data_IF_412686943444
#
_entry.id   IF_412686943444
#
_cell.length_a   1.000
_cell.length_b   1.000
_cell.length_c   1.000
_cell.angle_alpha   90.00
_cell.angle_beta   90.00
_cell.angle_gamma   90.00
#
_symmetry.space_group_name_H-M   'P 1'
#
loop_
_entity.id
_entity.type
_entity.pdbx_description
1 polymer ?
#
# COMPACT_ATOMS: atom_id res chain seq x y z
N UNK A 1 -9.39 -5.26 -12.09
CA UNK A 1 -10.27 -4.51 -12.94
C UNK A 1 -9.48 -3.68 -13.35
N UNK A 2 -8.77 -3.64 -14.72
CA UNK A 2 -7.85 -3.04 -15.54
C UNK A 2 -8.11 -1.99 -16.45
N UNK A 3 -7.74 -0.28 -15.14
CA UNK A 3 -8.43 0.61 -16.64
C UNK A 3 -7.18 0.25 -17.85
N UNK A 4 -7.95 0.53 -19.08
CA UNK A 4 -6.59 0.87 -20.12
C UNK A 4 -6.66 2.30 -20.31
N UNK A 5 -5.74 3.10 -20.26
CA UNK A 5 -5.55 4.28 -20.50
C UNK A 5 -4.98 4.80 -22.05
N UNK A 6 -5.91 5.83 -22.08
CA UNK A 6 -5.29 5.74 -23.99
C UNK A 6 -4.34 7.78 -23.58
N UNK A 7 -3.92 7.65 -22.71
CA UNK A 7 -2.89 9.22 -22.51
C UNK A 7 -1.88 9.02 -21.55
N UNK A 8 -0.62 10.04 -22.12
CA UNK A 8 0.42 9.81 -21.60
C UNK A 8 0.49 11.20 -20.40
N UNK A 9 1.09 10.94 -19.30
CA UNK A 9 1.35 12.13 -18.40
C UNK A 9 2.10 12.94 -18.79
N UNK A 10 2.06 14.00 -18.47
CA UNK A 10 2.78 15.38 -19.30
C UNK A 10 4.04 15.44 -18.25
N UNK A 11 4.73 16.49 -18.77
CA UNK A 11 6.51 16.28 -17.85
C UNK A 11 6.56 16.85 -16.64
N UNK A 12 5.24 17.60 -16.59
CA UNK A 12 5.35 18.14 -14.89
C UNK A 12 4.48 17.21 -13.71
N UNK A 13 3.77 16.27 -14.61
CA UNK A 13 2.80 14.74 -13.78
C UNK A 13 4.20 14.27 -13.75
N UNK A 14 5.38 13.83 -14.31
CA UNK A 14 5.97 13.22 -13.82
C UNK A 14 6.61 12.95 -12.57
N UNK A 15 6.44 13.44 -11.87
CA UNK A 15 6.87 13.17 -10.02
C UNK A 15 5.52 12.50 -9.54
N UNK A 16 4.43 12.63 -9.62
CA UNK A 16 3.11 12.56 -9.46
C UNK A 16 2.22 12.68 -10.36
N UNK A 17 1.36 11.75 -10.81
CA UNK A 17 0.55 11.42 -11.44
C UNK A 17 -1.27 10.90 -10.71
N UNK A 18 -2.11 11.89 -10.74
CA UNK A 18 -3.14 12.10 -9.71
C UNK A 18 -3.73 10.62 -10.59
N UNK A 19 -3.76 10.29 -11.68
CA UNK A 19 -4.62 9.46 -12.24
C UNK A 19 -3.63 8.25 -12.96
N UNK A 20 -4.09 6.92 -13.19
CA UNK A 20 -3.30 6.12 -13.93
C UNK A 20 -3.24 6.62 -15.39
N UNK A 21 -2.07 6.35 -16.40
CA UNK A 21 -1.87 6.86 -17.61
C UNK A 21 -1.13 5.49 -18.38
N UNK A 22 -0.78 5.49 -19.39
CA UNK A 22 -0.09 4.54 -20.04
C UNK A 22 1.13 4.18 -20.01
N UNK A 23 1.90 5.03 -19.54
CA UNK A 23 2.95 4.75 -18.67
C UNK A 23 3.15 3.97 -17.26
N UNK A 24 2.18 3.83 -16.68
CA UNK A 24 1.43 3.26 -15.38
C UNK A 24 1.47 1.88 -15.62
N UNK A 25 0.10 1.55 -17.15
CA UNK A 25 -0.35 0.62 -17.21
C UNK A 25 0.54 -0.43 -17.69
N UNK A 26 1.55 -0.20 -19.27
CA UNK A 26 2.85 -0.59 -19.64
C UNK A 26 3.61 -0.79 -18.52
N UNK A 27 4.29 0.01 -17.80
CA UNK A 27 5.39 -0.31 -16.61
C UNK A 27 5.12 -1.03 -15.60
N UNK A 28 3.90 -0.23 -15.29
CA UNK A 28 3.36 -1.53 -13.54
C UNK A 28 2.65 -2.27 -13.59
N UNK A 29 1.71 -2.66 -14.38
CA UNK A 29 1.17 -3.93 -15.05
C UNK A 29 1.46 -4.78 -15.32
N UNK A 30 1.71 -4.42 -17.03
CA UNK A 30 1.64 -5.88 -17.82
C UNK A 30 3.16 -6.35 -17.84
N UNK A 31 4.34 -6.23 -16.96
CA UNK A 31 5.03 -7.04 -17.01
C UNK A 31 4.92 -8.21 -15.99
N UNK A 32 4.11 -7.69 -14.63
CA UNK A 32 3.89 -8.58 -13.89
C UNK A 32 2.69 -9.38 -14.29
N UNK A 33 1.81 -9.07 -15.09
CA UNK A 33 0.63 -9.64 -15.64
C UNK A 33 1.20 -10.99 -16.47
N UNK A 34 2.52 -10.98 -17.06
CA UNK A 34 2.69 -12.30 -17.61
C UNK A 34 3.59 -12.85 -16.42
N UNK A 35 3.28 -12.75 -15.31
CA UNK A 35 3.60 -13.74 -14.15
C UNK A 35 2.55 -14.66 -13.66
N UNK A 36 2.64 -15.90 -13.95
CA UNK A 36 1.07 -16.44 -13.42
C UNK A 36 0.41 -16.28 -12.23
N UNK A 37 1.57 -15.98 -10.82
CA UNK A 37 0.97 -15.54 -9.76
C UNK A 37 0.43 -14.35 -9.57
N UNK A 38 1.07 -13.39 -10.21
CA UNK A 38 0.45 -12.31 -10.39
C UNK A 38 -1.04 -12.00 -11.08
N UNK A 39 -1.10 -12.63 -12.00
CA UNK A 39 -2.20 -12.77 -12.95
C UNK A 39 -3.64 -13.51 -12.19
N UNK A 40 -3.21 -14.51 -11.29
CA UNK A 40 -4.07 -15.43 -10.70
C UNK A 40 -4.56 -14.30 -9.37
N UNK A 41 -3.76 -13.76 -8.84
CA UNK A 41 -4.06 -12.36 -8.10
C UNK A 41 -5.23 -11.38 -8.83
N UNK A 42 -5.02 -10.70 -9.44
CA UNK A 42 -5.59 -10.21 -10.37
C UNK A 42 -7.24 -10.46 -10.37
N UNK A 43 -7.04 -12.07 -10.96
CA UNK A 43 -8.37 -12.47 -11.14
C UNK A 43 -9.32 -12.97 -9.93
N UNK A 44 -8.91 -12.24 -9.14
CA UNK A 44 -9.47 -12.49 -7.66
C UNK A 44 -10.48 -11.49 -7.30
N UNK A 45 -9.71 -10.59 -7.99
CA UNK A 45 -10.76 -9.07 -7.42
C UNK A 45 -12.16 -9.12 -8.01
N UNK A 46 -12.11 -9.46 -9.59
CA UNK A 46 -13.56 -9.12 -10.24
C UNK A 46 -14.76 -10.23 -10.03
N UNK A 47 -14.87 -11.01 -9.53
CA UNK A 47 -15.27 -12.14 -9.06
C UNK A 47 -16.07 -11.51 -7.72
N UNK A 48 -15.08 -11.21 -7.07
CA UNK A 48 -15.96 -10.63 -5.49
C UNK A 48 -16.25 -9.31 -5.82
N UNK A 49 -15.53 -8.47 -6.41
CA UNK A 49 -16.48 -6.96 -6.50
C UNK A 49 -17.64 -7.26 -7.23
N UNK A 50 -18.38 -8.04 -7.99
CA UNK A 50 -19.60 -7.83 -8.55
C UNK A 50 -20.43 -8.90 -7.74
N UNK A 51 -20.28 -9.21 -6.77
CA UNK A 51 -21.16 -10.15 -5.95
C UNK A 51 -21.25 -9.03 -4.26
N UNK A 52 -20.36 -8.15 -4.12
CA UNK A 52 -19.93 -7.48 -3.26
C UNK A 52 -21.25 -6.55 -2.83
N UNK A 53 -21.32 -6.26 -1.37
CA UNK A 53 -21.83 -5.16 -1.28
C UNK A 53 -21.18 -3.81 -1.32
N UNK A 54 -21.80 -2.66 -1.46
CA UNK A 54 -21.02 -1.30 -1.39
C UNK A 54 -19.81 -1.12 -0.67
N UNK A 55 -20.11 -1.71 0.75
CA UNK A 55 -18.85 -1.36 1.88
C UNK A 55 -17.76 -2.71 1.62
N UNK A 56 -18.57 -4.03 0.88
CA UNK A 56 -17.03 -4.87 0.63
C UNK A 56 -16.64 -4.29 -0.38
N UNK A 57 -17.41 -3.52 -1.47
CA UNK A 57 -16.59 -3.21 -2.77
C UNK A 57 -15.36 -1.78 -2.33
N UNK A 58 -15.67 -0.88 -1.07
CA UNK A 58 -14.57 -0.48 -0.89
C UNK A 58 -13.54 -1.33 -0.43
N UNK A 59 -13.45 -1.51 0.84
CA UNK A 59 -12.61 -3.14 1.49
C UNK A 59 -12.13 -3.49 0.27
N UNK A 60 -12.60 -3.79 -0.96
CA UNK A 60 -12.51 -4.51 -2.22
C UNK A 60 -11.43 -3.53 -2.85
N UNK A 61 -12.03 -2.83 -3.15
CA UNK A 61 -10.53 -1.75 -3.67
C UNK A 61 -9.33 -0.99 -2.62
N UNK A 62 -9.60 -0.76 -1.41
CA UNK A 62 -8.35 -1.10 -0.60
C UNK A 62 -7.42 -1.73 -0.73
N UNK A 63 -7.85 -3.24 -0.36
CA UNK A 63 -7.22 -4.49 -1.00
C UNK A 63 -5.93 -4.59 -2.63
N UNK A 64 -6.79 -4.51 -3.41
CA UNK A 64 -6.09 -3.62 -4.76
C UNK A 64 -4.82 -2.81 -4.40
N UNK A 65 -6.11 -1.71 -3.76
CA UNK A 65 -4.90 -0.68 -3.20
C UNK A 65 -3.54 -0.91 -3.00
N UNK A 66 -3.59 -1.48 -2.01
CA UNK A 66 -2.44 -1.82 -0.55
C UNK A 66 -1.71 -3.31 -1.33
N UNK A 67 -2.07 -4.05 -2.06
CA UNK A 67 -1.65 -5.26 -3.01
C UNK A 67 -0.85 -4.70 -4.43
N UNK A 68 -1.61 -4.74 -5.23
CA UNK A 68 -1.14 -5.01 -7.07
C UNK A 68 -0.61 -3.44 -7.17
N UNK A 69 -1.59 -2.04 -6.42
CA UNK A 69 -1.19 -0.81 -6.91
C UNK A 69 0.25 -0.32 -5.79
N UNK A 70 0.41 -0.63 -4.54
CA UNK A 70 1.20 0.08 -3.48
C UNK A 70 1.83 -1.28 -2.59
N UNK A 71 1.99 -2.51 -3.23
CA UNK A 71 2.46 -3.24 -2.41
C UNK A 71 3.93 -3.77 -2.63
N UNK A 72 4.21 -4.24 -1.17
CA UNK A 72 5.44 -4.63 -1.02
C UNK A 72 5.76 -5.50 -0.44
N UNK A 73 7.02 -6.77 -0.96
CA UNK A 73 6.88 -8.40 -0.86
C UNK A 73 8.58 -8.71 -0.06
N UNK A 74 8.43 -9.52 0.32
CA UNK A 74 9.97 -9.83 1.31
C UNK A 74 10.33 -11.13 -0.37
N UNK A 75 11.86 -10.58 -1.07
CA UNK A 75 12.14 -11.38 -1.65
C UNK A 75 13.99 -11.50 -1.12
N UNK A 76 14.66 -12.86 -1.00
CA UNK A 76 16.18 -12.79 -0.29
C UNK A 76 16.59 -11.97 1.03
N UNK A 77 15.30 -12.18 2.12
CA UNK A 77 15.58 -11.25 3.17
C UNK A 77 15.27 -9.99 3.17
N UNK A 78 14.56 -9.15 1.74
CA UNK A 78 14.78 -7.84 1.73
C UNK A 78 13.50 -7.49 1.35
N UNK A 79 13.25 -6.59 1.63
CA UNK A 79 11.82 -5.83 1.11
C UNK A 79 11.93 -5.23 -0.31
N UNK A 80 10.86 -6.03 -1.30
CA UNK A 80 11.08 -5.51 -2.72
C UNK A 80 9.40 -4.51 -3.25
N UNK A 81 9.38 -3.41 -3.87
CA UNK A 81 8.62 -3.34 -4.35
C UNK A 81 7.82 -3.50 -5.76
N UNK A 82 7.01 -4.07 -5.92
CA UNK A 82 6.08 -4.91 -6.80
C UNK A 82 4.81 -4.01 -7.24
N UNK A 83 4.13 -3.27 -6.11
CA UNK A 83 3.10 -2.57 -6.78
C UNK A 83 3.34 -1.43 -7.54
N UNK A 84 2.35 -1.53 -8.62
CA UNK A 84 2.70 -0.68 -9.81
C UNK A 84 2.78 0.92 -9.72
N UNK A 85 1.77 1.35 -9.20
CA UNK A 85 1.50 2.66 -8.43
C UNK A 85 2.99 3.47 -8.00
N UNK A 86 3.66 2.57 -7.56
CA UNK A 86 4.86 2.50 -6.60
C UNK A 86 6.08 2.76 -7.83
N UNK A 87 6.23 1.64 -8.74
CA UNK A 87 6.77 1.40 -10.01
C UNK A 87 6.49 2.38 -11.34
N UNK A 88 5.57 3.00 -10.90
CA UNK A 88 5.13 3.85 -12.16
C UNK A 88 4.84 5.66 -11.72
N UNK A 89 5.27 6.03 -10.26
CA UNK A 89 5.58 7.03 -9.58
C UNK A 89 6.51 7.65 -9.13
N UNK A 90 7.69 8.20 -10.11
CA UNK A 90 8.64 8.59 -9.82
C UNK A 90 8.86 9.44 -8.28
N UNK A 91 8.14 9.79 -7.64
CA UNK A 91 8.41 10.23 -6.57
C UNK A 91 8.05 9.70 -4.89
N UNK A 92 6.80 8.53 -5.49
CA UNK A 92 6.35 7.10 -4.90
C UNK A 92 7.55 6.11 -4.98
N UNK A 93 8.12 6.18 -5.72
CA UNK A 93 9.25 4.86 -5.54
C UNK A 93 10.50 5.74 -4.77
N UNK A 94 10.98 6.94 -5.09
CA UNK A 94 12.12 7.80 -4.39
C UNK A 94 11.74 7.45 -2.93
N UNK A 95 10.42 8.03 -2.94
CA UNK A 95 10.30 7.86 -1.13
C UNK A 95 10.42 7.10 -0.39
N UNK A 96 10.00 5.77 -0.99
CA UNK A 96 10.17 4.09 -0.59
C UNK A 96 11.08 3.97 -0.80
N UNK A 97 12.14 3.82 -1.41
CA UNK A 97 13.49 3.88 -1.50
C UNK A 97 14.36 4.11 -0.71
N UNK A 98 13.56 6.07 0.16
CA UNK A 98 14.30 6.56 0.98
C UNK A 98 14.27 5.86 1.84
N UNK A 99 12.93 5.85 2.63
CA UNK A 99 13.03 4.99 3.48
C UNK A 99 13.19 4.00 3.73
N UNK A 100 13.65 2.69 2.76
CA UNK A 100 14.46 1.34 3.21
C UNK A 100 15.91 1.99 3.43
N UNK A 101 16.33 2.82 2.82
CA UNK A 101 17.69 3.37 3.13
C UNK A 101 17.79 4.13 4.47
N UNK A 102 17.41 4.51 4.62
CA UNK A 102 16.67 5.28 6.31
C UNK A 102 17.11 4.24 7.08
N UNK A 103 15.39 3.09 7.34
CA UNK A 103 15.85 2.25 7.92
C UNK A 103 16.79 1.37 8.30
N UNK A 104 17.49 1.10 7.64
CA UNK A 104 18.83 0.39 7.11
C UNK A 104 19.69 1.08 7.77
N UNK A 105 20.20 2.32 7.26
CA UNK A 105 21.15 3.15 7.88
C UNK A 105 21.09 3.55 9.68
N UNK A 106 19.80 3.90 9.86
CA UNK A 106 19.61 4.01 11.48
C UNK A 106 19.75 2.79 12.06
N UNK A 107 20.14 1.48 11.86
CA UNK A 107 19.82 0.23 12.21
C UNK A 107 18.57 -0.25 13.60
N UNK A 108 17.31 0.27 12.12
CA UNK A 108 16.03 -0.17 13.05
C UNK A 108 15.95 -1.43 12.25
N UNK A 109 16.24 -2.07 11.05
CA UNK A 109 16.33 -3.15 10.30
C UNK A 109 17.72 -4.08 10.30
N UNK A 110 18.13 -5.29 11.19
CA UNK A 110 18.74 -5.81 10.94
C UNK A 110 18.77 -6.61 9.48
N UNK A 111 19.60 -6.29 8.40
CA UNK A 111 19.26 -7.87 7.33
C UNK A 111 20.07 -8.86 7.78
N UNK A 112 20.97 -8.99 8.59
CA UNK A 112 21.43 -10.45 8.73
C UNK A 112 20.64 -11.15 9.83
N UNK A 113 19.51 -10.62 10.16
CA UNK A 113 18.32 -11.45 10.93
C UNK A 113 17.30 -11.55 9.62
N UNK A 114 16.38 -12.07 10.29
CA UNK A 114 14.99 -12.09 9.79
C UNK A 114 14.28 -10.90 9.85
N UNK A 115 14.40 -10.31 8.18
CA UNK A 115 13.46 -9.35 8.48
C UNK A 115 11.95 -8.59 8.51
N UNK A 116 11.58 -10.07 7.92
CA UNK A 116 9.83 -10.28 8.04
C UNK A 116 9.47 -10.09 9.65
N UNK A 117 10.13 -11.24 10.15
CA UNK A 117 10.04 -11.12 11.64
C UNK A 117 10.26 -9.98 12.52
N UNK A 118 11.34 -9.10 12.33
CA UNK A 118 11.92 -7.73 13.14
C UNK A 118 10.61 -6.74 12.69
N UNK A 119 10.16 -6.79 11.45
CA UNK A 119 8.92 -5.94 10.96
C UNK A 119 7.52 -6.83 11.66
N UNK A 120 7.40 -7.93 11.90
CA UNK A 120 6.10 -8.08 12.36
C UNK A 120 6.27 -7.48 14.16
N UNK A 121 7.20 -7.80 15.24
CA UNK A 121 7.83 -7.49 16.21
C UNK A 121 7.67 -6.41 16.54
N UNK A 122 8.13 -4.75 15.80
CA UNK A 122 7.75 -3.92 15.49
C UNK A 122 6.62 -3.57 15.26
N UNK A 123 5.71 -4.17 14.81
CA UNK A 123 4.09 -3.85 14.24
C UNK A 123 3.37 -4.25 15.53
N UNK A 124 3.97 -4.97 16.49
CA UNK A 124 3.14 -6.01 17.45
C UNK A 124 3.31 -4.94 18.42
N UNK A 125 4.48 -3.98 18.96
CA UNK A 125 4.88 -3.13 19.99
C UNK A 125 3.92 -2.03 20.10
N UNK A 126 3.98 -1.77 18.61
CA UNK A 126 3.24 -0.44 18.56
C UNK A 126 1.72 -0.40 17.84
N UNK A 127 0.98 -1.14 17.74
CA UNK A 127 -0.02 -1.67 17.42
C UNK A 127 -1.02 -0.75 17.22
N UNK A 128 -1.35 -0.26 18.81
CA UNK A 128 -1.78 1.16 19.55
C UNK A 128 -1.65 2.04 19.08
N UNK A 129 -0.32 2.76 18.30
CA UNK A 129 -0.26 3.90 18.15
C UNK A 129 -0.63 3.66 16.21
N UNK A 130 -0.26 2.59 15.47
CA UNK A 130 -0.68 2.40 14.02
C UNK A 130 -2.33 2.41 14.28
N UNK A 131 -3.09 2.25 15.08
CA UNK A 131 -4.27 1.84 14.97
C UNK A 131 -5.32 3.29 15.43
N UNK A 132 -4.15 4.50 16.42
CA UNK A 132 -4.43 5.91 16.41
C UNK A 132 -3.70 6.66 14.97
N UNK A 133 -3.10 5.99 13.99
CA UNK A 133 -2.75 6.38 12.72
C UNK A 133 -4.00 6.82 11.85
N UNK A 134 -4.27 5.29 11.97
CA UNK A 134 -5.44 5.06 10.94
C UNK A 134 -6.04 5.62 11.52
N UNK A 135 -7.01 5.83 12.58
CA UNK A 135 -7.54 6.87 12.83
C UNK A 135 -8.14 7.90 12.69
N UNK A 136 -6.71 8.65 12.23
CA UNK A 136 -6.59 10.17 12.40
C UNK A 136 -6.53 9.82 10.79
N UNK A 137 -5.99 9.27 9.99
CA UNK A 137 -5.83 9.41 8.50
C UNK A 137 -7.34 9.00 7.69
N UNK A 138 -7.69 8.45 8.41
CA UNK A 138 -9.44 8.41 8.07
C UNK A 138 -10.61 9.36 8.40
N UNK A 139 -10.08 10.29 9.61
CA UNK A 139 -10.78 11.36 9.71
C UNK A 139 -10.12 12.19 8.86
N UNK A 140 -9.32 12.51 8.44
CA UNK A 140 -8.79 13.69 7.62
C UNK A 140 -9.22 13.44 5.99
N UNK A 141 -9.07 12.11 5.34
CA UNK A 141 -9.66 11.74 4.35
C UNK A 141 -11.15 12.30 4.66
N UNK A 142 -11.94 11.99 5.24
CA UNK A 142 -13.33 12.45 5.61
C UNK A 142 -13.29 13.94 5.58
N UNK A 143 -12.93 14.72 5.88
CA UNK A 143 -12.34 16.20 5.79
C UNK A 143 -12.26 16.71 4.41
N UNK A 144 -11.61 15.89 3.40
CA UNK A 144 -11.45 15.99 2.64
C UNK A 144 -9.90 16.65 2.65
N UNK A 145 -9.12 16.91 4.16
CA UNK A 145 -7.95 17.47 4.10
C UNK A 145 -6.49 16.81 2.99
N UNK A 146 -6.91 15.79 2.54
CA UNK A 146 -5.85 14.82 1.71
C UNK A 146 -6.32 14.68 0.22
N UNK A 147 -6.83 16.17 -0.28
CA UNK A 147 -7.45 16.37 -1.57
C UNK A 147 -5.84 16.50 -2.49
N UNK A 148 -5.06 16.37 -2.06
CA UNK A 148 -3.69 17.34 -2.99
C UNK A 148 -2.47 16.43 -2.43
N UNK A 149 -1.17 15.89 -2.92
CA UNK A 149 0.06 15.18 -2.76
C UNK A 149 0.84 16.45 -1.02
N UNK A 150 1.08 17.76 -1.50
CA UNK A 150 1.66 18.50 -1.05
C UNK A 150 0.61 18.87 0.63
N UNK A 151 -0.56 19.23 0.65
CA UNK A 151 -1.23 18.81 1.65
C UNK A 151 -1.43 17.67 2.72
N UNK A 152 -1.39 16.75 1.71
CA UNK A 152 -1.98 15.39 2.33
C UNK A 152 -1.00 14.72 3.28
N UNK A 153 0.77 15.41 2.86
CA UNK A 153 1.80 15.20 3.08
C UNK A 153 2.01 15.86 4.54
N UNK A 154 1.89 17.00 4.42
CA UNK A 154 2.02 17.78 5.20
C UNK A 154 0.93 17.81 6.76
N UNK A 155 -0.17 17.52 6.11
CA UNK A 155 -1.58 16.95 7.49
C UNK A 155 -1.19 15.80 7.67
N UNK A 156 -0.62 14.49 7.49
CA UNK A 156 0.32 13.27 8.01
C UNK A 156 0.94 13.46 9.15
N UNK A 157 1.81 14.00 8.32
CA UNK A 157 3.01 14.88 9.54
C UNK A 157 2.26 15.35 10.58
N UNK A 158 1.48 16.42 10.18
CA UNK A 158 1.51 16.96 11.83
C UNK A 158 0.30 16.61 12.54
N UNK A 159 0.15 15.13 12.10
CA UNK A 159 -0.83 14.01 12.67
C UNK A 159 -0.24 13.60 13.39
N UNK A 160 1.49 13.15 13.32
CA UNK A 160 2.16 12.35 14.00
C UNK A 160 2.23 13.06 15.08
N UNK A 161 2.69 14.19 14.96
CA UNK A 161 3.19 15.03 16.08
C UNK A 161 2.21 15.45 16.94
N UNK A 162 0.77 15.46 16.70
CA UNK A 162 -0.68 15.87 17.42
C UNK A 162 -0.57 14.39 18.04
N UNK A 163 -0.66 13.03 17.56
CA UNK A 163 -0.43 12.06 18.25
C UNK A 163 0.81 11.64 19.55
N UNK A 164 1.70 12.69 19.52
CA UNK A 164 3.12 12.55 20.14
C UNK A 164 3.78 11.13 19.59
N UNK A 165 3.76 10.71 18.64
CA UNK A 165 4.09 9.39 17.45
C UNK A 165 5.63 9.74 17.34
N UNK A 166 6.61 9.44 18.17
CA UNK A 166 7.73 9.43 16.96
C UNK A 166 8.31 8.90 16.04
N UNK A 167 8.76 9.65 14.83
CA UNK A 167 9.17 9.38 13.81
C UNK A 167 10.56 8.86 13.54
N UNK A 168 10.73 7.91 14.18
CA UNK A 168 12.13 7.23 14.77
C UNK A 168 11.63 5.63 14.85
N UNK A 169 12.28 4.41 14.19
CA UNK A 169 12.06 3.64 13.78
C UNK A 169 11.38 3.13 12.58
N UNK A 170 10.31 2.10 12.59
CA UNK A 170 9.68 1.65 11.59
C UNK A 170 7.98 2.99 11.78
N UNK A 171 7.93 3.91 12.81
CA UNK A 171 7.00 4.99 12.27
C UNK A 171 8.16 6.55 12.54
N UNK A 172 9.24 6.63 12.34
CA UNK A 172 10.23 7.42 12.06
C UNK A 172 10.46 8.05 11.27
N UNK A 173 10.13 7.63 9.52
CA UNK A 173 9.86 8.45 8.85
C UNK A 173 8.49 8.90 8.07
N UNK A 174 8.27 8.96 7.15
CA UNK A 174 7.03 9.79 6.24
C UNK A 174 6.14 8.63 6.14
N UNK A 175 6.61 7.16 6.52
CA UNK A 175 5.90 5.80 5.57
C UNK A 175 5.79 5.02 6.70
N UNK A 176 5.25 4.45 6.65
CA UNK A 176 4.73 3.41 7.96
C UNK A 176 4.76 1.89 7.32
N UNK A 177 5.62 0.89 7.56
CA UNK A 177 5.73 -0.05 6.97
C UNK A 177 5.27 -1.08 8.03
N UNK A 178 4.19 -2.07 7.30
CA UNK A 178 3.44 -2.64 8.58
C UNK A 178 3.60 -4.16 7.43
N UNK A 179 3.10 -5.56 8.16
CA UNK A 179 2.70 -6.54 8.15
C UNK A 179 1.20 -6.72 7.07
N UNK A 180 1.08 -7.48 5.93
CA UNK A 180 0.06 -7.26 5.27
C UNK A 180 -0.87 -7.89 5.85
N UNK A 181 -1.85 -6.91 6.28
CA UNK A 181 -2.99 -7.76 7.40
C UNK A 181 -4.79 -6.97 6.42
N UNK A 182 -5.07 -7.69 6.11
CA UNK A 182 -6.64 -7.30 5.28
C UNK A 182 -7.59 -7.01 6.46
N UNK A 183 -7.63 -7.05 7.38
CA UNK A 183 -8.47 -6.30 8.25
C UNK A 183 -8.11 -4.64 9.07
N UNK A 184 -6.84 -4.44 8.78
CA UNK A 184 -6.08 -3.80 9.05
C UNK A 184 -6.41 -2.50 7.62
N UNK A 185 -6.24 -3.21 6.39
CA UNK A 185 -6.40 -2.53 5.01
C UNK A 185 -7.43 -2.31 4.69
N UNK A 186 -9.03 -3.07 5.67
CA UNK A 186 -9.89 -2.46 5.43
C UNK A 186 -10.42 -1.29 6.02
N UNK A 187 -9.58 -0.77 7.14
CA UNK A 187 -9.95 0.31 7.39
C UNK A 187 -9.34 1.34 7.14
N UNK A 188 -8.06 1.15 6.55
CA UNK A 188 -7.48 2.61 5.96
C UNK A 188 -7.88 2.77 4.87
N UNK A 189 -8.20 4.31 4.38
CA UNK A 189 -8.66 5.03 3.15
C UNK A 189 -7.50 5.29 2.52
N UNK A 190 -7.84 4.79 0.99
CA UNK A 190 -6.92 5.04 -0.34
C UNK A 190 -6.49 6.76 -0.16
N UNK A 191 -5.57 6.64 -0.34
CA UNK A 191 -4.91 8.35 -0.41
C UNK A 191 -4.65 8.69 -2.10
N UNK A 192 -5.49 8.64 -2.59
CA UNK A 192 -5.04 8.56 -4.19
C UNK A 192 -4.64 9.79 -4.75
N UNK A 193 -4.65 10.94 -4.00
CA UNK A 193 -3.91 12.84 -4.32
C UNK A 193 -3.04 13.12 -3.34
N UNK A 194 -2.83 11.65 -2.55
CA UNK A 194 -1.43 12.08 -1.71
C UNK A 194 -0.52 11.21 -1.23
N UNK A 195 0.54 11.07 -0.62
CA UNK A 195 1.54 10.13 -0.51
C UNK A 195 0.76 8.85 0.49
N UNK A 196 0.87 7.87 0.43
CA UNK A 196 0.65 6.73 1.26
C UNK A 196 1.02 6.84 2.25
N UNK A 197 0.12 7.05 3.68
CA UNK A 197 1.24 7.13 5.04
C UNK A 197 1.97 5.83 5.51
N UNK A 198 1.18 4.60 5.07
CA UNK A 198 1.62 3.15 5.45
C UNK A 198 1.87 2.38 4.20
N UNK A 199 2.61 1.49 4.03
CA UNK A 199 3.08 0.38 3.19
C UNK A 199 2.61 -0.70 3.74
N UNK A 200 2.13 -1.82 2.64
CA UNK A 200 2.14 -2.94 3.53
C UNK A 200 2.95 -4.34 2.96
N UNK A 201 3.84 -4.74 3.66
CA UNK A 201 4.70 -6.11 3.21
C UNK A 201 4.06 -7.17 3.29
N UNK A 202 4.33 -8.46 2.55
CA UNK A 202 3.55 -9.48 2.77
C UNK A 202 5.36 -10.27 2.37
N UNK A 203 4.85 -11.66 3.53
CA UNK A 203 5.94 -12.56 3.52
C UNK A 203 6.36 -13.22 2.08
N UNK A 204 5.49 -13.36 1.15
CA UNK A 204 5.59 -14.11 0.15
C UNK A 204 4.35 -13.59 -0.86
N UNK A 205 4.74 -14.08 -1.69
CA UNK A 205 3.09 -13.63 -3.10
C UNK A 205 2.29 -14.64 -2.49
N UNK A 206 2.49 -16.00 -2.13
CA UNK A 206 1.62 -17.25 -1.65
C UNK A 206 0.90 -16.82 -0.50
N UNK A 207 2.00 -15.72 0.63
CA UNK A 207 0.87 -15.90 1.71
C UNK A 207 -0.25 -14.24 1.26
N UNK A 208 0.08 -13.86 0.45
CA UNK A 208 -0.69 -12.57 -0.41
C UNK A 208 -2.12 -12.92 -0.50
N UNK A 209 -1.40 -14.04 -1.88
CA UNK A 209 -2.53 -14.61 -2.37
C UNK A 209 -3.53 -15.59 -1.57
N UNK A 210 -3.09 -16.24 -0.27
CA UNK A 210 -3.79 -16.60 0.79
C UNK A 210 -4.73 -15.74 1.53
N UNK A 211 -3.99 -14.94 1.88
CA UNK A 211 -5.13 -13.86 2.61
C UNK A 211 -5.89 -12.74 1.84
N UNK A 212 -5.81 -12.57 0.73
CA UNK A 212 -6.71 -12.17 -0.62
C UNK A 212 -7.26 -13.34 -0.45
N UNK A 213 -7.50 -14.26 -0.72
CA UNK A 213 -8.71 -15.58 -1.01
C UNK A 213 -9.54 -15.51 0.35
N UNK A 214 -8.89 -15.49 1.48
CA UNK A 214 -9.89 -15.42 2.86
C UNK A 214 -10.36 -14.38 2.89
N UNK A 215 -10.55 -13.52 2.38
CA UNK A 215 -11.42 -11.97 1.90
C UNK A 215 -12.50 -12.28 0.89
N UNK A 216 -11.86 -12.78 -0.08
CA UNK A 216 -12.30 -12.35 -1.49
C UNK A 216 -12.89 -13.20 -2.18
N UNK A 217 -12.86 -14.73 -1.82
CA UNK A 217 -13.33 -16.48 -1.93
C UNK A 217 -14.63 -16.57 -1.59
N UNK A 218 -15.23 -16.08 -0.25
CA UNK A 218 -16.68 -16.13 0.45
C UNK A 218 -17.37 -15.17 -0.14
N UNK A 219 -17.03 -14.09 -0.88
CA UNK A 219 -17.55 -13.10 -1.07
C UNK A 219 -18.09 -13.23 -2.94
N UNK A 220 -16.89 -14.19 -3.34
CA UNK A 220 -17.19 -14.54 -5.22
C UNK A 220 -17.88 -15.66 -5.28
N UNK A 221 -17.93 -16.77 -4.31
CA UNK A 221 -19.00 -18.00 -4.60
C UNK A 221 -19.72 -17.25 -3.35
N UNK A 222 -20.82 -16.18 -3.67
CA UNK A 222 -22.17 -16.02 -2.87
C UNK A 222 -22.95 -16.77 -4.32
N UNK A 223 -24.32 -17.53 -3.71
CA UNK A 223 -25.03 -17.39 -4.94
C UNK A 223 -26.04 -16.18 -5.41
N UNK A 224 -26.47 -15.91 -6.02
CA UNK A 224 -26.62 -14.53 -7.16
C UNK A 224 -28.10 -14.88 -6.59
#
# INVERSE_FOLDING_TARGET
IFLITDYLRTRDQMEFTPEPDMFHDIFGHLPYLTLDFYARIEDKFAPAYKKATQEEREVIKRLAWYSTEFGLVMEDNRIRVFGAGIISGRAELANTIMEFYRLSRDTVIDYSGDVFAQLQEHFDKNREDISRIIAGVKELHQKGEMSSQDQGWNVVRALYDKLGISREGYFGGEVILAPFDVEMIAQIPKTVYAFNPMFFVCESFEQMDALLDSYLKPIAERSS
#
